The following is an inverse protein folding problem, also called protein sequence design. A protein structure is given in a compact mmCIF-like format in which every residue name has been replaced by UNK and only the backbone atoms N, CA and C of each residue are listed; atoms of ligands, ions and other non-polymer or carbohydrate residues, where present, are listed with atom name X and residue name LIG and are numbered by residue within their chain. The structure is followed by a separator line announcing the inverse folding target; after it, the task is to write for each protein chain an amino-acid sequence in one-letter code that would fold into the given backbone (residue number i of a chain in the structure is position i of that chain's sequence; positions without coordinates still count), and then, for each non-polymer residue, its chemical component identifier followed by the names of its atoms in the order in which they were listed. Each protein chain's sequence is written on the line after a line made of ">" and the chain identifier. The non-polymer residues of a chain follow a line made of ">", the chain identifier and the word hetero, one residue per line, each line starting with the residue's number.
data_IF_096076153810
#
_entry.id   IF_096076153810
#
_cell.length_a   1.000
_cell.length_b   1.000
_cell.length_c   1.000
_cell.angle_alpha   90.00
_cell.angle_beta   90.00
_cell.angle_gamma   90.00
#
_symmetry.space_group_name_H-M   'P 1'
#
loop_
_entity.id
_entity.type
_entity.pdbx_description
1 polymer ?
#
# COMPACT_ATOMS: atom_id res chain seq x y z
N UNK A 1 6.42 -19.65 14.08
CA UNK A 1 5.39 -19.72 13.59
C UNK A 1 5.23 -18.72 12.82
N UNK A 2 5.38 -18.58 11.10
CA UNK A 2 4.87 -17.89 10.40
C UNK A 2 3.00 -17.10 11.02
N UNK A 3 3.53 -15.97 11.61
CA UNK A 3 1.99 -15.13 11.41
C UNK A 3 1.53 -15.59 10.43
N UNK A 4 0.17 -15.46 10.38
CA UNK A 4 -1.24 -15.53 8.92
C UNK A 4 -0.73 -14.18 8.60
N UNK A 5 -0.19 -13.82 7.56
CA UNK A 5 0.23 -12.68 6.82
C UNK A 5 -1.53 -11.49 6.31
N UNK A 6 -2.36 -12.37 6.24
CA UNK A 6 -3.38 -12.24 6.40
C UNK A 6 -4.35 -11.60 7.30
N UNK A 7 -3.86 -11.61 8.80
CA UNK A 7 -4.53 -10.90 9.77
C UNK A 7 -3.83 -9.77 10.03
N UNK A 8 -3.96 -8.66 9.56
CA UNK A 8 -2.96 -7.51 10.08
C UNK A 8 -4.11 -6.71 10.47
N UNK A 9 -4.58 -6.70 12.14
CA UNK A 9 -5.15 -5.42 12.65
C UNK A 9 -4.82 -3.85 11.63
N UNK A 10 -6.08 -3.00 11.68
CA UNK A 10 -6.13 -1.94 10.91
C UNK A 10 -4.58 -1.17 11.30
N UNK A 11 -4.15 -0.89 12.56
CA UNK A 11 -2.68 -0.25 13.19
C UNK A 11 -1.87 -0.97 12.39
N UNK A 12 -1.77 -2.37 12.84
CA UNK A 12 -0.33 -2.99 11.82
C UNK A 12 -0.56 -2.33 10.22
N UNK A 13 -1.36 -2.58 9.40
CA UNK A 13 -1.61 -2.32 8.45
C UNK A 13 -1.35 -0.87 8.04
N UNK A 14 -1.54 0.30 9.05
CA UNK A 14 -1.58 1.15 8.37
C UNK A 14 0.18 1.77 8.80
N UNK A 15 1.04 0.72 9.18
CA UNK A 15 2.00 1.03 9.63
C UNK A 15 2.89 0.46 8.63
N UNK A 16 2.75 -0.71 8.49
CA UNK A 16 3.53 -1.62 7.47
C UNK A 16 3.05 -0.60 5.62
N UNK A 17 1.85 -0.07 5.77
CA UNK A 17 1.41 0.80 4.40
C UNK A 17 2.89 1.67 4.38
N UNK A 18 2.62 2.97 5.39
CA UNK A 18 4.08 4.31 5.61
C UNK A 18 5.17 3.23 5.61
N UNK A 19 5.33 2.60 6.13
CA UNK A 19 6.64 1.87 6.40
C UNK A 19 7.84 1.49 5.12
N UNK A 20 6.79 1.12 3.96
CA UNK A 20 7.09 0.48 2.84
C UNK A 20 7.30 1.45 1.19
N UNK A 21 6.21 2.31 1.41
CA UNK A 21 6.38 3.77 0.16
C UNK A 21 7.84 3.84 -0.23
N UNK A 22 8.31 3.72 -1.11
CA UNK A 22 9.12 4.04 -1.95
C UNK A 22 9.58 2.65 -1.84
N UNK A 23 9.79 1.63 -1.42
CA UNK A 23 10.16 0.24 -1.67
C UNK A 23 9.96 0.08 -3.43
N UNK A 24 10.94 -1.00 -4.14
CA UNK A 24 10.43 -1.86 -4.75
C UNK A 24 9.19 -3.10 -4.94
N UNK A 25 8.81 -3.29 -6.02
CA UNK A 25 7.22 -4.32 -6.05
C UNK A 25 7.38 -5.37 -6.85
N UNK A 26 7.28 -6.37 -6.58
CA UNK A 26 7.57 -7.83 -7.10
C UNK A 26 5.86 -7.83 -7.69
N UNK A 27 5.65 -7.64 -8.58
CA UNK A 27 4.38 -7.79 -9.70
C UNK A 27 3.73 -9.63 -9.39
N UNK A 28 4.82 -10.03 -9.69
CA UNK A 28 4.37 -11.59 -10.13
C UNK A 28 4.39 -12.56 -9.00
N UNK A 29 4.78 -12.01 -7.48
CA UNK A 29 4.33 -12.30 -6.18
C UNK A 29 2.88 -11.94 -5.58
N UNK A 30 2.23 -10.96 -5.62
CA UNK A 30 1.57 -10.18 -4.71
C UNK A 30 0.87 -8.95 -5.45
N UNK A 31 -0.43 -8.51 -5.39
CA UNK A 31 -0.41 -7.09 -4.95
C UNK A 31 -0.73 -6.19 -4.22
N UNK A 32 -0.54 -7.37 -3.14
CA UNK A 32 -0.72 -6.61 -1.50
C UNK A 32 1.09 -6.47 -0.89
N UNK A 33 0.80 -5.70 0.49
CA UNK A 33 2.05 -5.06 0.83
C UNK A 33 3.01 -5.90 1.34
N UNK A 34 2.75 -7.45 1.00
CA UNK A 34 3.92 -8.30 1.11
C UNK A 34 4.49 -8.94 0.38
N UNK A 35 4.56 -7.97 -1.15
CA UNK A 35 5.54 -7.93 -2.82
C UNK A 35 6.12 -7.05 -2.50
N UNK A 36 5.99 -5.54 -0.86
CA UNK A 36 6.94 -4.62 -1.32
C UNK A 36 8.50 -4.84 -0.97
N UNK A 37 9.55 -4.93 -1.87
CA UNK A 37 11.01 -5.53 -1.54
C UNK A 37 11.49 -4.06 -0.89
N UNK A 38 12.88 -4.41 0.00
CA UNK A 38 13.18 -2.91 0.10
C UNK A 38 14.80 -3.35 -1.27
N UNK A 39 15.22 -2.01 -1.29
CA UNK A 39 16.31 -1.65 -2.23
C UNK A 39 17.53 -2.77 -1.74
N UNK A 40 18.31 -2.37 -2.51
CA UNK A 40 20.18 -3.73 -2.39
C UNK A 40 20.63 -3.78 -0.76
N UNK A 41 20.23 -2.18 -0.06
CA UNK A 41 20.81 -1.84 0.90
C UNK A 41 20.21 -2.44 2.49
N UNK A 42 18.72 -2.58 1.57
CA UNK A 42 17.36 -2.64 3.01
C UNK A 42 16.78 -1.29 3.26
N UNK A 43 17.28 -0.63 1.98
CA UNK A 43 16.74 0.92 1.85
C UNK A 43 16.03 1.26 0.98
N UNK A 44 14.98 2.20 0.91
CA UNK A 44 14.20 2.41 0.36
C UNK A 44 15.12 3.14 -1.24
N UNK A 45 14.05 2.90 -2.73
CA UNK A 45 14.64 3.29 -3.71
C UNK A 45 14.81 4.42 -4.22
N UNK A 46 13.65 5.38 -3.15
CA UNK A 46 13.70 6.76 -3.65
C UNK A 46 13.79 7.43 -1.59
N UNK A 47 14.36 8.96 -1.96
CA UNK A 47 14.68 9.67 -0.81
C UNK A 47 13.44 10.42 -0.25
N UNK A 48 13.07 10.20 0.82
CA UNK A 48 12.22 11.17 1.16
C UNK A 48 13.02 12.30 2.22
N UNK A 49 11.73 12.91 2.46
CA UNK A 49 12.11 14.15 3.28
C UNK A 49 11.61 13.94 4.86
N UNK A 50 12.79 13.47 5.15
CA UNK A 50 12.42 13.12 7.47
C UNK A 50 12.53 14.18 7.76
N UNK A 51 13.02 15.54 7.29
CA UNK A 51 13.39 17.31 8.26
C UNK A 51 12.32 17.22 8.82
N UNK A 52 10.81 17.55 8.09
CA UNK A 52 9.35 17.88 8.73
C UNK A 52 8.27 16.59 8.49
N UNK A 53 7.87 16.03 9.47
CA UNK A 53 7.40 15.10 9.89
C UNK A 53 5.88 14.99 10.59
N UNK A 54 4.71 14.46 10.46
CA UNK A 54 3.24 14.47 11.02
C UNK A 54 2.96 13.25 11.45
N UNK A 55 2.15 13.52 12.44
CA UNK A 55 0.64 12.29 12.47
C UNK A 55 -0.05 12.08 11.73
N UNK A 56 -0.42 10.52 11.07
CA UNK A 56 -1.21 10.40 9.95
C UNK A 56 -2.21 9.92 10.27
N UNK A 57 -3.65 10.33 10.87
CA UNK A 57 -4.51 9.89 11.48
C UNK A 57 -5.42 9.62 10.53
N UNK A 58 -5.57 8.12 10.46
CA UNK A 58 -6.79 6.66 10.18
C UNK A 58 -8.28 7.05 10.23
N UNK A 59 -8.78 6.55 9.65
CA UNK A 59 -10.33 6.34 10.45
C UNK A 59 -10.29 5.44 12.03
N UNK A 60 -11.39 5.28 12.85
CA UNK A 60 -11.25 4.44 13.98
C UNK A 60 -10.23 4.07 14.40
N UNK A 61 -9.79 5.80 14.91
CA UNK A 61 -8.35 6.07 15.77
C UNK A 61 -7.23 5.01 15.00
N UNK A 62 -7.03 5.00 14.48
CA UNK A 62 -5.45 4.41 14.21
C UNK A 62 -4.64 5.77 13.88
N UNK A 63 -3.50 5.79 14.45
CA UNK A 63 -2.54 6.52 13.78
C UNK A 63 -1.29 6.37 13.88
N UNK A 64 -0.36 6.32 12.67
CA UNK A 64 1.02 6.22 12.67
C UNK A 64 1.63 7.74 12.95
N UNK A 65 2.29 7.53 14.01
CA UNK A 65 3.68 8.63 14.29
C UNK A 65 4.52 9.29 12.75
N UNK A 66 5.08 10.50 13.45
CA UNK A 66 6.46 10.90 12.63
C UNK A 66 6.33 10.26 11.35
N UNK A 67 5.38 10.57 10.80
CA UNK A 67 5.39 10.46 9.11
C UNK A 67 6.08 11.19 7.80
N UNK A 68 6.82 11.49 6.94
CA UNK A 68 7.43 12.27 6.24
C UNK A 68 6.19 13.11 5.55
N UNK A 69 6.36 14.11 5.63
CA UNK A 69 4.84 15.40 5.21
C UNK A 69 4.63 14.70 3.58
N UNK A 70 5.66 14.03 2.89
CA UNK A 70 5.43 13.55 1.55
C UNK A 70 4.70 12.42 1.41
N UNK A 71 4.37 12.32 2.31
CA UNK A 71 3.13 10.79 2.19
C UNK A 71 1.86 11.20 2.90
N UNK A 72 1.16 11.19 1.95
CA UNK A 72 -0.21 11.63 2.55
C UNK A 72 -1.31 10.44 2.44
N UNK A 73 -2.18 10.39 3.02
CA UNK A 73 -3.09 9.39 3.42
C UNK A 73 -4.32 10.55 2.50
N UNK A 74 -5.04 9.57 1.83
CA UNK A 74 -6.46 10.03 1.36
C UNK A 74 -7.38 9.30 1.21
N UNK A 75 -8.84 8.83 1.45
CA UNK A 75 -10.04 8.22 0.80
C UNK A 75 -9.86 7.24 -0.55
N UNK A 76 -8.95 8.13 -1.62
CA UNK A 76 -9.28 7.92 -2.84
C UNK A 76 -10.09 7.70 -3.30
N UNK A 77 -10.22 8.17 -4.86
CA UNK A 77 -11.57 7.99 -5.28
C UNK A 77 -11.51 5.84 -6.42
N UNK A 78 -13.17 5.61 -5.58
CA UNK A 78 -13.33 4.38 -6.23
C UNK A 78 -13.44 3.69 -7.20
N UNK A 79 -12.51 4.15 -7.96
CA UNK A 79 -12.68 4.24 -9.90
C UNK A 79 -12.36 2.79 -9.91
N UNK A 80 -12.83 1.75 -9.24
CA UNK A 80 -13.47 0.37 -10.35
C UNK A 80 -13.97 0.36 -11.92
N UNK A 81 -13.17 0.45 -12.54
CA UNK A 81 -14.21 0.74 -14.48
C UNK A 81 -13.34 -0.83 -14.28
N UNK A 82 -14.85 -1.77 -14.02
CA UNK A 82 -14.94 -3.08 -14.49
C UNK A 82 -15.42 -3.32 -15.91
N UNK A 83 -14.53 -3.67 -17.66
CA UNK A 83 -15.49 -3.94 -17.91
C UNK A 83 -16.17 -5.02 -17.79
N UNK A 84 -17.67 -5.18 -18.34
CA UNK A 84 -18.26 -6.10 -18.00
C UNK A 84 -17.92 -7.52 -19.02
N UNK A 85 -18.10 -8.23 -18.36
CA UNK A 85 -17.49 -9.75 -19.00
C UNK A 85 -18.77 -10.07 -20.46
N UNK A 86 -18.39 -10.00 -21.00
CA UNK A 86 -18.91 -10.15 -22.60
C UNK A 86 -19.14 -11.72 -22.56
N UNK A 87 -20.82 -12.41 -22.26
CA UNK A 87 -21.34 -13.51 -22.80
C UNK A 87 -20.22 -13.60 -23.98
N UNK A 88 -19.77 -15.05 -24.25
CA UNK A 88 -19.40 -15.67 -25.81
C UNK A 88 -20.26 -15.63 -26.81
N UNK A 89 -21.78 -15.40 -26.40
CA UNK A 89 -22.90 -14.87 -27.45
C UNK A 89 -22.73 -13.55 -27.74
N UNK A 90 -22.21 -12.77 -27.25
CA UNK A 90 -22.21 -11.41 -27.21
C UNK A 90 -21.06 -11.11 -28.36
N UNK A 91 -19.84 -11.72 -28.26
CA UNK A 91 -19.09 -11.70 -29.42
C UNK A 91 -19.53 -11.49 -30.66
N UNK A 92 -19.84 -10.88 -31.06
CA UNK A 92 -19.75 -10.61 -32.86
C UNK A 92 -18.72 -10.85 -33.52
N UNK A 93 -18.20 -11.80 -34.15
CA UNK A 93 -17.71 -11.82 -35.28
C UNK A 93 -18.17 -11.42 -36.24
#
# INVERSE_FOLDING_TARGET
>A
MPGNLYQMDPQSVAEKAVSVIGFGFDLCRDVRLSACLPGPSGSRLIELDSAATRDLVFPDGVVVKDVPNSIKYDKGERTRFRSDVLSFSQVSF
#
